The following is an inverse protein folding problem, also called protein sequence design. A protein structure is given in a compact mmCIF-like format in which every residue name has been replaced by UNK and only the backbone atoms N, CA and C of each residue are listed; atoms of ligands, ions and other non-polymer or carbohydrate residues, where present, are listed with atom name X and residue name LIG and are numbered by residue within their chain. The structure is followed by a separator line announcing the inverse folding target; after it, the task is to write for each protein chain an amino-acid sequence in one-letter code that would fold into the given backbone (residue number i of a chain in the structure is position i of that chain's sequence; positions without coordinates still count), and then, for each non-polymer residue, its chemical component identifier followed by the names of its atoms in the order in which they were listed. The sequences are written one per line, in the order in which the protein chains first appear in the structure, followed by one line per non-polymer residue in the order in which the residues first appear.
data_IF_099454759709
#
_entry.id   IF_099454759709
#
_cell.length_a   1.000
_cell.length_b   1.000
_cell.length_c   1.000
_cell.angle_alpha   90.00
_cell.angle_beta   90.00
_cell.angle_gamma   90.00
#
_symmetry.space_group_name_H-M   'P 1'
#
loop_
_entity.id
_entity.type
_entity.pdbx_description
1 polymer ?
#
# COMPACT_ATOMS: atom_id res chain seq x y z
N UNK A 1 8.12 -18.93 22.97
CA UNK A 1 7.14 -18.47 23.37
C UNK A 1 6.62 -17.22 23.08
N UNK A 2 5.46 -17.80 22.33
CA UNK A 2 4.68 -17.16 21.48
C UNK A 2 3.41 -16.21 22.42
N UNK A 3 3.59 -15.14 21.50
CA UNK A 3 2.75 -13.41 22.10
C UNK A 3 2.38 -13.83 21.00
N UNK A 4 0.53 -14.71 21.14
CA UNK A 4 -0.84 -14.39 20.44
C UNK A 4 -1.09 -12.87 20.67
N UNK A 5 -0.60 -11.87 19.96
CA UNK A 5 -1.55 -11.03 19.41
C UNK A 5 -3.04 -11.07 18.48
N UNK A 6 -3.87 -11.26 18.89
CA UNK A 6 -5.04 -10.96 18.64
C UNK A 6 -4.93 -9.85 17.51
N UNK A 7 -4.97 -10.04 16.21
CA UNK A 7 -5.57 -9.30 14.85
C UNK A 7 -6.76 -10.10 14.73
N UNK A 8 -8.07 -9.33 15.43
CA UNK A 8 -9.48 -9.70 15.37
C UNK A 8 -9.52 -9.03 13.86
N UNK A 9 -9.85 -10.54 12.50
CA UNK A 9 -10.11 -9.33 11.44
C UNK A 9 -11.83 -9.36 11.57
N UNK A 10 -12.64 -8.55 12.13
CA UNK A 10 -13.66 -7.96 11.78
C UNK A 10 -14.07 -7.12 10.19
N UNK A 11 -14.71 -8.39 9.72
CA UNK A 11 -15.29 -7.82 8.21
C UNK A 11 -16.69 -7.12 9.12
N UNK A 12 -16.58 -5.83 9.66
CA UNK A 12 -17.82 -5.11 9.57
C UNK A 12 -19.01 -4.98 8.90
N UNK A 13 -19.79 -5.48 8.15
CA UNK A 13 -20.75 -4.28 7.62
C UNK A 13 -21.28 -3.15 8.59
N UNK A 14 -21.30 -1.83 7.44
CA UNK A 14 -21.01 -0.25 8.07
C UNK A 14 -20.15 0.51 8.66
N UNK A 15 -20.03 1.59 8.37
CA UNK A 15 -19.58 2.87 8.79
C UNK A 15 -17.85 2.58 8.83
N UNK A 16 -17.39 3.26 8.13
CA UNK A 16 -15.66 4.38 8.38
C UNK A 16 -14.76 3.93 9.51
N UNK A 17 -14.13 3.18 9.11
CA UNK A 17 -12.77 3.21 9.45
C UNK A 17 -11.61 1.94 9.12
N UNK A 18 -11.69 2.24 7.73
CA UNK A 18 -9.99 1.17 7.46
C UNK A 18 -9.05 1.01 7.85
N UNK A 19 -8.70 0.26 8.93
CA UNK A 19 -7.63 0.00 9.12
C UNK A 19 -6.49 -0.19 8.40
N UNK A 20 -5.43 0.84 8.05
CA UNK A 20 -5.02 0.46 6.81
C UNK A 20 -3.40 -0.23 7.88
N UNK A 21 -3.14 -1.79 7.10
CA UNK A 21 -1.81 -2.09 7.34
C UNK A 21 -0.51 -1.45 7.46
N UNK A 22 0.22 -1.43 8.16
CA UNK A 22 1.71 -0.69 7.93
C UNK A 22 2.91 -1.85 8.55
N UNK A 23 3.62 -1.92 7.74
CA UNK A 23 4.93 -2.72 8.46
C UNK A 23 6.18 -1.88 9.04
N UNK A 24 6.26 -1.83 10.26
CA UNK A 24 7.29 -1.19 10.63
C UNK A 24 8.92 -1.09 10.29
N UNK A 25 9.02 -1.97 9.90
CA UNK A 25 10.42 -2.53 9.08
C UNK A 25 10.21 -1.94 7.23
N UNK A 26 9.64 -1.90 7.24
CA UNK A 26 9.39 -1.46 5.92
C UNK A 26 9.95 -0.29 5.28
N UNK A 27 10.88 -0.10 4.10
CA UNK A 27 11.80 0.73 3.39
C UNK A 27 10.99 1.04 2.03
N UNK A 28 11.10 2.62 1.95
CA UNK A 28 10.81 2.97 0.75
C UNK A 28 12.00 2.77 -0.40
N UNK A 29 11.62 2.10 -1.23
CA UNK A 29 12.79 1.42 -2.37
C UNK A 29 13.53 2.09 -3.02
N UNK A 30 12.73 3.59 -3.06
CA UNK A 30 13.57 5.08 -3.97
C UNK A 30 14.48 6.12 -2.90
N UNK A 31 13.82 6.16 -1.63
CA UNK A 31 14.09 7.83 -1.00
C UNK A 31 15.25 6.76 0.01
N UNK A 32 14.85 5.17 0.35
CA UNK A 32 15.25 4.73 1.50
C UNK A 32 15.31 4.83 2.83
N UNK A 33 14.05 5.19 3.00
CA UNK A 33 13.51 6.04 4.29
C UNK A 33 12.79 5.02 5.19
N UNK A 34 12.71 4.60 6.28
CA UNK A 34 11.67 3.67 7.08
C UNK A 34 11.34 4.99 8.19
N UNK A 35 10.04 4.06 8.97
CA UNK A 35 9.25 4.67 9.75
C UNK A 35 10.15 4.95 11.41
N UNK A 36 11.20 4.51 11.66
CA UNK A 36 11.76 4.80 12.67
C UNK A 36 13.13 5.97 12.73
N UNK A 37 13.27 6.25 11.47
CA UNK A 37 13.68 7.90 11.40
C UNK A 37 12.96 9.04 10.86
N UNK A 38 11.23 8.65 10.29
CA UNK A 38 10.51 9.13 10.20
C UNK A 38 9.18 8.77 10.26
N UNK A 39 8.54 9.15 11.28
CA UNK A 39 7.04 8.92 12.29
C UNK A 39 5.96 8.80 11.34
N UNK A 40 6.15 9.70 10.61
CA UNK A 40 4.73 10.31 9.56
C UNK A 40 5.18 9.29 8.29
N UNK A 41 5.88 8.25 8.25
CA UNK A 41 6.36 8.09 6.61
C UNK A 41 5.16 7.19 6.34
N UNK A 42 4.26 7.47 5.17
CA UNK A 42 3.47 6.64 5.06
C UNK A 42 3.66 5.80 3.45
N UNK A 43 3.71 4.56 3.58
CA UNK A 43 4.22 3.86 1.98
C UNK A 43 2.14 3.35 1.74
N UNK A 44 2.61 3.75 0.23
CA UNK A 44 1.47 3.23 -0.96
C UNK A 44 1.90 1.94 -1.40
N UNK A 45 0.64 1.26 -2.47
CA UNK A 45 0.67 0.12 -3.00
C UNK A 45 0.33 0.56 -4.34
N UNK A 46 1.07 0.62 -4.88
CA UNK A 46 0.58 0.33 -6.41
C UNK A 46 -0.16 -0.39 -7.08
N UNK A 47 -1.05 -0.25 -8.49
CA UNK A 47 -1.30 -1.53 -9.24
C UNK A 47 -0.83 -2.80 -9.48
N UNK A 48 0.88 -2.23 -9.39
CA UNK A 48 2.12 -3.13 -9.74
C UNK A 48 2.38 -3.95 -8.16
N UNK A 49 1.71 -3.55 -7.30
CA UNK A 49 1.58 -3.98 -5.95
C UNK A 49 3.39 -4.15 -5.12
N UNK A 50 4.10 -2.80 -5.81
CA UNK A 50 5.70 -1.84 -5.61
C UNK A 50 4.70 -0.95 -4.16
N UNK A 51 5.46 -0.97 -2.85
CA UNK A 51 5.76 -0.02 -2.00
C UNK A 51 6.15 1.32 -2.14
N UNK A 52 6.04 2.36 -1.86
CA UNK A 52 6.52 3.82 -2.45
C UNK A 52 5.95 4.76 -1.07
N UNK A 53 6.77 5.69 -0.52
CA UNK A 53 6.54 6.54 0.39
C UNK A 53 5.97 7.94 -0.78
N UNK A 54 4.86 8.51 0.59
CA UNK A 54 4.08 9.61 -0.77
C UNK A 54 4.81 10.69 -1.03
N UNK A 55 6.00 10.80 -0.57
CA UNK A 55 6.81 11.68 -1.30
C UNK A 55 7.70 11.28 -2.34
N UNK A 56 8.02 10.22 -2.75
CA UNK A 56 8.35 9.66 -3.77
C UNK A 56 7.39 9.33 -4.37
N UNK A 57 6.32 8.59 -4.06
CA UNK A 57 5.29 9.12 -5.09
C UNK A 57 5.11 10.62 -5.50
N UNK A 58 4.90 11.61 -4.88
CA UNK A 58 4.85 13.16 -5.48
C UNK A 58 5.58 13.74 -6.77
N UNK A 59 6.79 13.35 -5.95
CA UNK A 59 8.28 13.33 -6.89
C UNK A 59 8.51 12.68 -7.99
N UNK A 60 7.66 11.44 -8.02
CA UNK A 60 8.13 10.75 -9.66
C UNK A 60 6.93 10.68 -10.78
N UNK A 61 5.64 11.03 -10.00
CA UNK A 61 4.79 10.50 -10.71
C UNK A 61 3.81 12.17 -10.43
N UNK A 62 4.15 13.66 -9.69
CA UNK A 62 3.68 14.56 -9.60
C UNK A 62 3.27 15.32 -11.51
N UNK A 63 4.64 15.04 -12.07
CA UNK A 63 4.60 15.71 -13.28
C UNK A 63 3.95 15.16 -14.69
N UNK A 64 3.45 13.80 -14.13
CA UNK A 64 2.47 12.93 -15.34
C UNK A 64 2.99 11.55 -14.73
N UNK A 65 2.07 10.59 -15.81
CA UNK A 65 2.10 8.86 -15.69
C UNK A 65 3.79 8.71 -15.87
N UNK A 66 4.45 7.94 -14.79
CA UNK A 66 5.84 7.68 -15.26
C UNK A 66 5.86 5.98 -15.15
N UNK A 67 6.74 5.40 -15.43
CA UNK A 67 7.02 3.87 -15.37
C UNK A 67 8.12 3.46 -13.58
N UNK A 68 6.79 2.40 -13.11
CA UNK A 68 7.56 2.26 -11.77
C UNK A 68 8.76 2.35 -11.81
N UNK A 69 9.66 2.04 -10.98
CA UNK A 69 10.98 2.13 -10.58
C UNK A 69 11.47 0.81 -10.67
N UNK A 70 10.53 -0.07 -10.33
CA UNK A 70 11.04 -1.89 -9.94
C UNK A 70 10.49 -2.15 -10.79
N UNK A 71 9.38 -2.40 -11.91
CA UNK A 71 9.04 -3.21 -12.91
C UNK A 71 8.69 -2.50 -13.95
N UNK A 72 8.79 -1.42 -14.06
CA UNK A 72 8.52 -0.53 -15.28
C UNK A 72 7.20 -0.06 -15.70
N UNK A 73 6.20 -0.89 -15.19
CA UNK A 73 4.82 -0.10 -15.57
C UNK A 73 4.41 1.11 -15.36
N UNK A 74 3.76 1.71 -16.38
CA UNK A 74 3.44 3.23 -16.29
C UNK A 74 2.54 3.30 -15.25
N UNK A 75 2.76 3.96 -14.76
CA UNK A 75 1.33 4.72 -12.78
C UNK A 75 0.99 5.92 -13.28
N UNK A 76 0.10 5.92 -12.44
CA UNK A 76 -0.12 7.49 -12.00
C UNK A 76 -0.56 7.50 -10.63
N UNK A 77 -0.50 8.58 -10.11
CA UNK A 77 -0.46 9.31 -8.75
C UNK A 77 -1.51 8.59 -7.80
N UNK A 78 -3.06 8.75 -8.87
CA UNK A 78 -3.99 8.45 -7.57
C UNK A 78 -4.03 7.19 -7.78
N UNK A 79 -3.08 6.65 -8.36
CA UNK A 79 -3.44 4.75 -8.61
C UNK A 79 -3.23 4.15 -7.14
N UNK A 80 -1.89 4.88 -6.34
CA UNK A 80 -1.36 4.34 -5.32
C UNK A 80 -2.48 4.48 -3.97
N UNK A 81 -2.41 3.61 -3.33
CA UNK A 81 -3.52 3.12 -2.22
C UNK A 81 -2.98 2.73 -0.74
N UNK A 82 -3.13 3.13 0.57
CA UNK A 82 -3.17 2.32 1.64
C UNK A 82 -3.04 1.04 1.47
N UNK A 83 -2.21 0.59 2.12
CA UNK A 83 -2.14 -1.20 2.16
C UNK A 83 -3.68 -1.40 3.25
N UNK A 84 -4.44 -2.44 3.34
CA UNK A 84 -5.23 -3.03 3.78
C UNK A 84 -4.76 -4.29 4.83
N UNK A 85 -4.05 -5.23 4.15
CA UNK A 85 -3.88 -6.51 4.49
C UNK A 85 -2.13 -6.69 4.26
N UNK A 86 -2.14 -7.66 5.55
CA UNK A 86 -0.49 -7.69 5.58
C UNK A 86 0.05 -8.44 4.55
N UNK A 87 -0.57 -9.36 3.61
CA UNK A 87 0.05 -10.35 2.15
C UNK A 87 -0.49 -9.53 1.12
N UNK A 88 -0.04 -9.01 0.20
CA UNK A 88 -0.38 -8.24 -0.89
C UNK A 88 -0.61 -9.19 -1.80
N UNK A 89 -0.59 -10.76 -1.66
CA UNK A 89 -1.21 -11.77 -2.58
C UNK A 89 -3.11 -11.70 -2.45
N UNK A 90 -3.52 -11.16 -0.84
CA UNK A 90 -4.18 -11.13 -0.38
C UNK A 90 -5.33 -10.11 -1.58
N UNK A 91 -3.97 -8.61 -1.08
CA UNK A 91 -4.75 -7.28 -1.55
C UNK A 91 -4.75 -7.65 -3.21
N UNK A 92 -4.04 -8.31 -3.85
CA UNK A 92 -4.54 -8.71 -5.05
C UNK A 92 -5.90 -9.73 -5.65
N UNK A 93 -5.87 -10.34 -4.98
CA UNK A 93 -7.35 -11.43 -5.06
C UNK A 93 -7.79 -10.48 -4.46
N UNK A 94 -8.34 -9.26 -3.48
CA UNK A 94 -9.60 -8.69 -3.41
C UNK A 94 -9.59 -7.62 -4.20
N UNK A 95 -8.65 -6.98 -4.80
CA UNK A 95 -8.88 -5.75 -5.85
C UNK A 95 -8.97 -6.50 -7.25
N UNK A 96 -8.56 -7.43 -7.58
CA UNK A 96 -9.69 -8.30 -8.90
C UNK A 96 -11.51 -8.91 -8.07
N UNK A 97 -11.41 -9.74 -6.91
CA UNK A 97 -12.87 -10.06 -7.23
C UNK A 97 -13.66 -8.90 -6.54
N UNK A 98 -13.10 -7.62 -6.04
CA UNK A 98 -14.09 -6.00 -6.56
C UNK A 98 -14.23 -5.74 -7.86
N UNK A 99 -13.36 -5.68 -8.38
CA UNK A 99 -13.23 -5.34 -10.05
C UNK A 99 -14.35 -5.90 -10.63
N UNK A 100 -14.56 -7.30 -10.42
CA UNK A 100 -15.43 -8.54 -11.41
C UNK A 100 -17.00 -8.16 -10.52
N UNK A 101 -16.98 -8.39 -9.40
CA UNK A 101 -17.91 -7.59 -8.95
C UNK A 101 -19.31 -7.01 -9.41
N UNK A 102 -17.66 -5.31 -9.79
CA UNK A 102 -18.83 -4.68 -10.30
C UNK A 102 -19.46 -4.50 -11.57
N UNK A 103 -18.94 -5.35 -12.80
CA UNK A 103 -19.48 -5.95 -14.04
C UNK A 103 -20.85 -6.80 -13.31
#
# INVERSE_FOLDING_TARGET
MNTLRNQTLMIGRTGSSVVSYQEEDAQCPVCKSDKYLTPNLKLLVSPCFHKMCESCIDRLFGSGPAPCPICQLVLRRNQFMSQIFEDLTVEKEVRIRKRVAKV
#
